data_IF_315173212166
#
_entry.id   IF_315173212166
#
_cell.length_a   1.000
_cell.length_b   1.000
_cell.length_c   1.000
_cell.angle_alpha   90.00
_cell.angle_beta   90.00
_cell.angle_gamma   90.00
#
_symmetry.space_group_name_H-M   'P 1'
#
loop_
_entity.id
_entity.type
_entity.pdbx_description
1 polymer ?
#
# COMPACT_ATOMS: atom_id res chain seq x y z
N UNK A 1 5.10 10.28 -26.99
CA UNK A 1 6.32 9.67 -27.10
C UNK A 1 6.10 8.79 -25.74
N UNK A 2 5.35 7.18 -25.68
CA UNK A 2 5.34 6.50 -24.36
C UNK A 2 7.12 6.13 -24.90
N UNK A 3 8.10 6.07 -23.91
CA UNK A 3 8.51 5.72 -23.65
C UNK A 3 8.62 4.01 -23.35
N UNK A 4 8.71 3.47 -24.74
CA UNK A 4 8.76 1.68 -23.75
C UNK A 4 10.21 1.89 -23.26
N UNK A 5 9.70 1.46 -22.06
CA UNK A 5 10.96 0.89 -20.95
C UNK A 5 11.31 -0.46 -21.03
N UNK A 6 12.46 -0.30 -21.08
CA UNK A 6 13.45 -1.96 -21.54
C UNK A 6 12.63 -3.05 -20.43
N UNK A 7 12.70 -4.31 -20.77
CA UNK A 7 12.09 -5.53 -20.19
C UNK A 7 12.24 -5.09 -18.72
N UNK A 8 13.85 -5.11 -18.38
CA UNK A 8 14.51 -5.15 -16.95
C UNK A 8 13.27 -4.21 -16.30
N UNK A 9 13.68 -2.51 -16.62
CA UNK A 9 13.07 -1.65 -16.06
C UNK A 9 11.15 -1.86 -15.76
N UNK A 10 11.09 -2.36 -16.69
CA UNK A 10 9.82 -2.83 -16.51
C UNK A 10 9.13 -3.86 -15.47
N UNK A 11 10.02 -4.95 -15.02
CA UNK A 11 10.02 -5.94 -14.06
C UNK A 11 10.62 -5.34 -12.74
N UNK A 12 11.44 -4.15 -12.60
CA UNK A 12 11.83 -3.78 -11.59
C UNK A 12 11.22 -2.62 -11.40
N UNK A 13 10.28 -2.07 -11.98
CA UNK A 13 9.50 -0.97 -11.96
C UNK A 13 7.70 -1.87 -11.08
N UNK A 14 7.68 -3.44 -11.44
CA UNK A 14 6.81 -4.05 -11.21
C UNK A 14 6.75 -4.64 -9.94
N UNK A 15 7.87 -4.80 -9.54
CA UNK A 15 8.43 -5.05 -8.14
C UNK A 15 8.51 -3.83 -7.35
N UNK A 16 8.57 -2.47 -7.51
CA UNK A 16 8.50 -1.61 -6.96
C UNK A 16 7.87 -1.04 -6.36
N UNK A 17 6.15 -1.42 -7.20
CA UNK A 17 5.11 -1.29 -7.34
C UNK A 17 4.63 -1.97 -6.17
N UNK A 18 4.54 -3.52 -6.65
CA UNK A 18 4.45 -4.34 -5.53
C UNK A 18 4.97 -4.10 -3.71
N UNK A 19 5.95 -3.68 -3.88
CA UNK A 19 6.76 -3.52 -2.33
C UNK A 19 6.01 -2.62 -2.15
N UNK A 20 5.37 -1.10 -2.48
CA UNK A 20 5.28 -0.22 -2.43
C UNK A 20 3.48 -0.58 -1.73
N UNK A 21 3.09 -1.21 -2.26
CA UNK A 21 1.44 -1.50 -2.29
C UNK A 21 1.77 -1.89 -0.92
N UNK A 22 2.46 -3.24 -0.90
CA UNK A 22 3.04 -4.15 0.76
C UNK A 22 2.86 -3.21 1.41
N UNK A 23 4.06 -2.59 1.76
CA UNK A 23 4.56 -1.31 2.63
C UNK A 23 3.50 -0.72 3.41
N UNK A 24 2.61 0.27 1.98
CA UNK A 24 1.81 1.36 2.05
C UNK A 24 0.89 0.17 3.46
N UNK A 25 0.05 -0.70 2.87
CA UNK A 25 -0.75 -1.39 3.70
C UNK A 25 -0.42 -1.64 5.38
N UNK A 26 1.11 -2.12 5.46
CA UNK A 26 1.83 -2.31 6.90
C UNK A 26 1.62 -1.16 7.59
N UNK A 27 1.85 -0.03 6.81
CA UNK A 27 2.27 1.60 7.56
C UNK A 27 0.53 2.26 8.64
N UNK A 28 -0.52 1.65 6.98
CA UNK A 28 -1.71 1.91 7.55
C UNK A 28 -2.25 1.40 8.79
N UNK A 29 -2.09 -0.15 8.41
CA UNK A 29 -2.69 -1.10 9.83
C UNK A 29 -1.77 -1.18 11.06
N UNK A 30 -0.50 -0.56 10.71
CA UNK A 30 0.39 -0.27 12.18
C UNK A 30 -0.05 1.17 12.60
N UNK A 31 -0.19 1.69 11.91
CA UNK A 31 -0.93 3.10 12.11
C UNK A 31 -2.45 3.07 12.78
N UNK A 32 -3.04 2.15 13.19
CA UNK A 32 -4.73 1.70 13.54
C UNK A 32 -4.48 0.86 14.82
N UNK A 33 -3.20 0.34 15.15
CA UNK A 33 -2.91 -0.88 16.61
C UNK A 33 -3.47 -0.27 17.96
N UNK A 34 -3.40 1.38 18.06
CA UNK A 34 -3.43 1.98 18.97
C UNK A 34 -2.25 2.10 19.85
N UNK A 35 -1.13 1.54 19.19
CA UNK A 35 0.07 1.95 19.62
C UNK A 35 1.01 2.71 19.37
N UNK A 36 2.08 3.45 19.71
CA UNK A 36 3.23 3.95 19.60
C UNK A 36 4.23 3.33 18.53
N UNK A 37 4.38 3.90 17.11
CA UNK A 37 5.30 2.62 16.67
C UNK A 37 6.51 3.59 16.31
N UNK A 38 8.16 2.64 16.73
CA UNK A 38 9.32 3.53 16.86
C UNK A 38 10.09 2.41 15.84
N UNK A 39 10.62 2.81 14.56
CA UNK A 39 12.02 2.32 14.15
C UNK A 39 13.06 3.22 14.16
N UNK A 40 14.68 1.84 14.36
CA UNK A 40 15.42 2.84 14.59
C UNK A 40 16.11 2.73 12.95
N UNK A 41 17.10 4.16 12.75
CA UNK A 41 17.78 3.97 11.41
C UNK A 41 18.94 3.24 11.43
N UNK A 42 19.30 2.76 10.30
CA UNK A 42 20.53 1.28 10.13
C UNK A 42 21.11 1.94 8.91
N UNK A 43 22.99 2.25 9.25
CA UNK A 43 24.12 2.60 8.09
C UNK A 43 23.69 1.05 7.52
N UNK A 44 23.22 -0.04 8.31
CA UNK A 44 23.30 -1.39 6.85
C UNK A 44 22.09 -1.67 6.92
N UNK A 45 21.25 -0.99 5.45
CA UNK A 45 19.64 -1.69 5.58
C UNK A 45 20.08 -3.29 5.01
N UNK A 46 19.08 -3.87 5.15
CA UNK A 46 18.84 -5.14 4.81
C UNK A 46 17.96 -5.03 3.57
N UNK A 47 18.09 -6.34 2.95
CA UNK A 47 17.28 -6.55 1.61
C UNK A 47 16.12 -6.27 1.26
N UNK A 48 15.25 -6.39 2.84
CA UNK A 48 13.92 -6.35 3.26
C UNK A 48 13.43 -4.52 3.15
N UNK A 49 14.12 -3.47 3.79
CA UNK A 49 14.10 -2.15 3.82
C UNK A 49 14.33 -1.62 2.91
N UNK A 50 12.57 -1.68 2.00
CA UNK A 50 12.23 -1.04 0.88
C UNK A 50 12.11 0.60 1.12
N UNK A 51 12.70 1.69 0.07
CA UNK A 51 12.16 2.74 -0.06
C UNK A 51 12.93 2.83 1.19
N UNK A 52 14.38 2.44 1.72
CA UNK A 52 15.03 3.59 2.79
C UNK A 52 13.97 3.50 4.04
N UNK A 53 13.03 3.18 3.87
CA UNK A 53 12.18 3.18 5.08
C UNK A 53 12.31 1.59 6.66
N UNK A 54 12.72 1.85 7.11
CA UNK A 54 12.57 0.40 8.39
C UNK A 54 10.92 0.41 8.87
N UNK A 55 10.49 -0.30 8.01
CA UNK A 55 8.75 -0.84 8.02
C UNK A 55 8.97 -2.26 8.20
N UNK A 56 8.66 -2.56 9.75
CA UNK A 56 9.34 -3.95 9.96
C UNK A 56 7.31 -4.53 9.33
N UNK A 57 7.63 -5.95 9.06
CA UNK A 57 6.38 -6.25 8.27
C UNK A 57 5.42 -7.18 9.36
N UNK A 58 4.36 -7.34 9.63
CA UNK A 58 3.49 -8.06 9.99
C UNK A 58 3.09 -9.40 9.08
N UNK A 59 3.34 -10.53 9.52
CA UNK A 59 2.99 -11.33 8.65
C UNK A 59 1.83 -11.92 8.33
N UNK A 60 0.79 -11.57 8.98
CA UNK A 60 -0.63 -11.85 8.63
C UNK A 60 -1.63 -10.72 7.61
N UNK A 61 -0.26 -9.33 8.19
CA UNK A 61 -1.07 -8.11 7.38
C UNK A 61 -0.59 -8.50 5.63
N UNK A 62 0.48 -9.06 5.91
CA UNK A 62 1.46 -9.35 4.51
C UNK A 62 0.70 -10.21 3.68
N UNK A 63 -0.45 -11.27 4.39
CA UNK A 63 -0.84 -12.89 3.80
C UNK A 63 -1.89 -11.81 3.65
N UNK A 64 -2.37 -11.33 4.22
CA UNK A 64 -3.65 -10.62 3.36
C UNK A 64 -3.88 -9.89 2.90
N UNK A 65 -2.44 -8.87 2.72
CA UNK A 65 -2.70 -7.77 1.40
C UNK A 65 -1.83 -8.91 -0.06
N UNK A 66 -0.98 -9.63 0.22
CA UNK A 66 -0.63 -10.69 -1.24
C UNK A 66 -2.08 -11.53 -1.44
N UNK A 67 -3.00 -11.77 -0.75
CA UNK A 67 -4.17 -12.41 -0.88
C UNK A 67 -4.81 -11.72 -1.72
N UNK A 68 -5.28 -10.25 -1.53
CA UNK A 68 -6.34 -9.31 -1.71
C UNK A 68 -5.36 -8.68 -3.01
N UNK A 69 -4.18 -8.86 -3.08
CA UNK A 69 -3.28 -8.49 -5.13
C UNK A 69 -3.93 -9.96 -5.73
N UNK A 70 -4.35 -10.74 -5.40
CA UNK A 70 -4.31 -11.98 -6.18
C UNK A 70 -3.13 -12.14 -7.13
N UNK A 71 -1.44 -12.17 -6.96
CA UNK A 71 -0.89 -11.87 -7.45
C UNK A 71 -0.69 -10.68 -8.84
N UNK A 72 -1.54 -9.78 -8.73
CA UNK A 72 -1.55 -8.39 -9.63
C UNK A 72 -1.09 -7.41 -8.83
N UNK A 73 -1.01 -6.06 -9.40
CA UNK A 73 -0.58 -4.89 -9.00
C UNK A 73 -1.92 -4.13 -9.49
N UNK A 74 -1.22 -2.90 -8.98
CA UNK A 74 -2.31 -1.75 -8.94
C UNK A 74 -1.86 -0.85 -9.62
N UNK A 75 -2.69 -0.72 -10.85
CA UNK A 75 -3.05 -0.17 -12.23
C UNK A 75 -4.01 1.21 -11.88
N UNK A 76 -3.83 1.39 -13.70
CA UNK A 76 -5.05 2.37 -13.87
C UNK A 76 -5.94 1.56 -13.51
N UNK A 77 -7.25 2.48 -13.49
CA UNK A 77 -7.98 1.65 -13.40
C UNK A 77 -8.35 0.09 -12.28
N UNK A 78 -7.36 -0.29 -11.96
CA UNK A 78 -7.60 -1.24 -10.78
C UNK A 78 -6.86 -0.73 -9.60
N UNK A 79 -7.13 -0.62 -8.62
CA UNK A 79 -6.57 0.01 -7.10
C UNK A 79 -6.99 -0.70 -6.00
N UNK A 80 -5.83 -0.98 -5.36
CA UNK A 80 -6.18 -1.08 -4.03
C UNK A 80 -6.84 -0.69 -2.92
N UNK A 81 -7.78 -1.56 -2.25
CA UNK A 81 -8.40 -0.59 -1.22
C UNK A 81 -7.77 -1.02 0.28
N UNK A 82 -7.97 -0.03 1.10
CA UNK A 82 -7.84 -1.11 2.88
C UNK A 82 -8.83 -0.35 3.42
N UNK A 83 -9.42 -0.87 3.92
CA UNK A 83 -10.68 -0.68 4.73
C UNK A 83 -10.72 -0.69 6.10
N UNK A 84 -10.86 0.67 6.98
CA UNK A 84 -10.67 0.22 8.02
C UNK A 84 -12.20 0.60 8.64
N UNK A 85 -12.76 -0.52 9.45
CA UNK A 85 -14.16 -0.26 10.19
C UNK A 85 -13.99 -0.36 11.61
N UNK A 86 -14.73 0.38 12.33
CA UNK A 86 -14.93 -0.27 13.80
C UNK A 86 -16.14 -0.82 13.92
N UNK A 87 -15.82 -2.02 14.92
CA UNK A 87 -16.58 -2.94 15.38
C UNK A 87 -17.11 -2.93 16.82
N UNK A 88 -18.37 -2.20 17.12
CA UNK A 88 -18.67 -2.00 18.59
C UNK A 88 -19.92 -3.93 18.93
N UNK A 89 -19.41 -3.82 20.01
CA UNK A 89 -20.49 -4.65 20.71
C UNK A 89 -22.03 -4.97 20.39
N UNK A 90 -22.54 -3.89 20.27
CA UNK A 90 -23.74 -3.01 19.73
C UNK A 90 -23.93 -3.26 18.39
N UNK A 91 -24.91 -4.08 17.79
CA UNK A 91 -24.56 -3.96 16.24
C UNK A 91 -25.20 -2.58 15.67
N UNK A 92 -23.78 -2.18 15.11
CA UNK A 92 -24.28 -0.74 13.97
C UNK A 92 -23.19 -0.78 13.28
N UNK A 93 -22.78 -1.15 11.74
CA UNK A 93 -21.65 -0.68 11.11
C UNK A 93 -21.19 0.79 10.94
N UNK A 94 -20.15 1.32 11.62
CA UNK A 94 -19.80 2.63 11.71
C UNK A 94 -18.66 2.84 9.92
N UNK A 95 -18.89 4.25 9.65
CA UNK A 95 -18.39 4.25 8.65
C UNK A 95 -17.03 4.27 8.52
N UNK A 96 -16.91 3.03 7.67
CA UNK A 96 -15.38 2.47 7.14
C UNK A 96 -14.85 4.28 6.30
N UNK A 97 -13.73 3.91 6.52
CA UNK A 97 -12.38 4.51 5.88
C UNK A 97 -12.49 4.04 4.66
N UNK A 98 -11.94 3.74 3.69
CA UNK A 98 -11.84 3.36 2.20
C UNK A 98 -10.45 4.14 2.08
N UNK A 99 -9.24 3.33 2.55
CA UNK A 99 -7.90 4.09 1.57
C UNK A 99 -7.92 3.37 0.28
N UNK A 100 -8.07 4.70 -0.30
CA UNK A 100 -7.70 3.62 -2.04
C UNK A 100 -6.49 4.43 -2.98
N UNK A 101 -5.70 3.43 -3.27
CA UNK A 101 -4.47 3.47 -3.69
C UNK A 101 -4.49 3.30 -5.47
N UNK A 102 -4.74 4.37 -6.03
CA UNK A 102 -4.82 4.44 -7.13
C UNK A 102 -3.17 5.00 -7.65
N UNK A 103 -3.20 4.14 -9.11
CA UNK A 103 -1.97 4.40 -10.41
C UNK A 103 -2.45 5.85 -11.13
N UNK A 104 -2.26 7.13 -10.61
CA UNK A 104 -2.59 7.69 -12.18
C UNK A 104 -1.23 7.99 -12.94
N UNK A 105 -1.05 7.89 -14.29
CA UNK A 105 0.06 7.85 -15.21
C UNK A 105 -0.77 9.22 -16.18
N UNK A 106 0.11 11.14 -15.35
CA UNK A 106 -0.08 12.06 -15.85
C UNK A 106 1.33 11.69 -17.22
N UNK A 107 0.93 12.47 -18.10
CA UNK A 107 1.83 12.52 -19.55
C UNK A 107 3.43 12.77 -19.61
N UNK A 108 3.70 12.97 -18.20
CA UNK A 108 4.73 13.27 -17.49
C UNK A 108 5.65 11.91 -16.84
N UNK A 109 6.44 11.92 -17.07
CA UNK A 109 6.90 10.33 -16.75
C UNK A 109 6.84 9.65 -15.14
N UNK A 110 6.22 10.36 -14.12
CA UNK A 110 5.78 10.32 -12.39
C UNK A 110 4.74 9.44 -12.54
N UNK A 111 4.82 8.30 -11.84
CA UNK A 111 3.67 7.51 -11.29
C UNK A 111 3.27 8.23 -9.89
N UNK A 112 2.09 8.88 -10.23
CA UNK A 112 1.19 9.30 -8.93
C UNK A 112 0.30 8.36 -8.35
N UNK A 113 0.68 8.19 -7.06
CA UNK A 113 0.03 7.35 -5.85
C UNK A 113 -1.17 8.44 -5.32
N UNK A 114 -2.12 8.32 -5.52
CA UNK A 114 -2.80 9.09 -4.94
C UNK A 114 -3.56 7.96 -3.39
N UNK A 115 -3.64 8.64 -2.22
CA UNK A 115 -4.08 8.31 -0.74
C UNK A 115 -5.12 9.13 -0.44
N UNK A 116 -6.49 8.59 -0.99
CA UNK A 116 -7.81 9.35 -0.95
C UNK A 116 -8.56 8.22 0.78
N UNK A 117 -8.97 9.57 1.48
CA UNK A 117 -9.54 8.60 2.70
C UNK A 117 -11.01 9.30 2.36
N UNK A 118 -11.93 7.92 1.88
CA UNK A 118 -13.41 8.28 1.71
C UNK A 118 -13.89 7.32 2.61
N UNK A 119 -15.06 8.51 2.86
CA UNK A 119 -16.35 8.39 4.14
C UNK A 119 -16.99 7.12 3.08
N UNK A 120 -17.19 6.14 3.49
CA UNK A 120 -18.26 4.88 3.14
C UNK A 120 -19.61 5.30 2.96
N UNK A 121 -20.05 5.61 1.52
CA UNK A 121 -21.73 6.21 1.71
C UNK A 121 -22.65 4.91 2.54
N UNK A 122 -23.44 5.27 3.36
CA UNK A 122 -24.64 4.25 3.94
C UNK A 122 -25.06 3.25 2.98
#
# INVERSE_FOLDING_TARGET
>A
METDLNSQDRKDLDKFIKFFALKTVQVIVQARLGEKICTRSSSSPTGSDWFNLAIKDIPEVTHEAKKALAGQLPAVGRSMCVEISLKTSEVRLWPGWCLHLELKAPPLSRIHFSVLFLPFPL
#
